data_IF_551290769214
#
_entry.id   IF_551290769214
#
_cell.length_a   1.000
_cell.length_b   1.000
_cell.length_c   1.000
_cell.angle_alpha   90.00
_cell.angle_beta   90.00
_cell.angle_gamma   90.00
#
_symmetry.space_group_name_H-M   'P 1'
#
loop_
_entity.id
_entity.type
_entity.pdbx_description
1 polymer ?
#
# COMPACT_ATOMS: atom_id res chain seq x y z
N UNK A 1 -18.43 1.66 -6.79
CA UNK A 1 -17.53 2.21 -5.90
C UNK A 1 -16.45 2.07 -6.77
N UNK A 2 -15.90 2.87 -7.42
CA UNK A 2 -14.47 2.64 -7.55
C UNK A 2 -13.35 2.86 -6.97
N UNK A 3 -12.47 1.49 -6.74
CA UNK A 3 -11.74 1.24 -5.55
C UNK A 3 -10.07 1.75 -6.42
N UNK A 4 -10.53 3.65 -6.31
CA UNK A 4 -8.64 4.07 -6.92
C UNK A 4 -7.77 3.32 -6.07
N UNK A 5 -6.83 3.16 -7.30
CA UNK A 5 -5.29 2.78 -6.70
C UNK A 5 -4.33 3.47 -7.51
N UNK A 6 -3.40 3.89 -6.39
CA UNK A 6 -2.35 4.97 -6.22
C UNK A 6 -1.09 4.16 -6.79
N UNK A 7 -0.18 4.09 -8.07
CA UNK A 7 0.59 2.89 -8.56
C UNK A 7 1.14 3.94 -9.73
N UNK A 8 2.67 3.32 -9.39
CA UNK A 8 4.25 4.19 -10.66
C UNK A 8 3.32 5.58 -10.28
N UNK A 9 3.16 6.93 -9.64
CA UNK A 9 3.00 8.21 -9.67
C UNK A 9 1.52 8.10 -10.05
N UNK A 10 0.25 7.43 -10.25
CA UNK A 10 -0.82 8.09 -10.87
C UNK A 10 -1.74 7.24 -9.73
N UNK A 11 -2.97 7.90 -10.51
CA UNK A 11 -4.40 7.51 -9.55
C UNK A 11 -5.27 6.60 -10.80
N UNK A 12 -5.23 5.17 -10.66
CA UNK A 12 -5.82 4.58 -11.98
C UNK A 12 -7.06 4.11 -11.13
N UNK A 13 -7.69 3.04 -12.03
CA UNK A 13 -8.91 2.29 -11.67
C UNK A 13 -8.43 1.17 -10.87
N UNK A 14 -9.26 0.24 -10.04
CA UNK A 14 -8.48 -1.31 -9.86
C UNK A 14 -8.49 -2.24 -10.83
N UNK A 15 -9.44 -1.67 -11.92
CA UNK A 15 -9.09 -2.91 -12.76
C UNK A 15 -8.15 -2.75 -13.98
N UNK A 16 -7.60 -1.36 -14.19
CA UNK A 16 -6.25 -0.94 -14.83
C UNK A 16 -4.97 -1.61 -13.82
N UNK A 17 -4.99 -1.53 -12.75
CA UNK A 17 -4.24 -1.36 -12.11
C UNK A 17 -2.98 -3.32 -12.19
N UNK A 18 -1.84 -2.69 -12.62
CA UNK A 18 -1.00 -3.96 -12.88
C UNK A 18 0.18 -4.05 -12.33
N UNK A 19 0.94 -4.94 -11.91
CA UNK A 19 2.34 -4.56 -11.60
C UNK A 19 2.92 -5.87 -12.25
N UNK A 20 4.66 -6.28 -13.17
CA UNK A 20 5.42 -6.99 -13.53
C UNK A 20 5.47 -8.00 -13.05
N UNK A 21 5.20 -9.14 -13.78
CA UNK A 21 5.48 -10.76 -13.35
C UNK A 21 6.83 -10.33 -12.68
N UNK A 22 7.47 -10.12 -13.03
CA UNK A 22 8.88 -9.82 -12.57
C UNK A 22 8.91 -9.05 -11.48
N UNK A 23 7.98 -8.61 -10.48
CA UNK A 23 8.27 -7.81 -9.36
C UNK A 23 8.63 -8.26 -8.47
N UNK A 24 9.67 -8.25 -7.36
CA UNK A 24 10.03 -8.80 -6.08
C UNK A 24 9.39 -9.20 -5.51
N UNK A 25 8.25 -8.09 -4.84
CA UNK A 25 7.56 -7.88 -4.19
C UNK A 25 6.18 -9.48 -4.50
N UNK A 26 5.85 -9.51 -5.76
CA UNK A 26 5.22 -10.76 -6.45
C UNK A 26 6.60 -12.04 -6.18
N UNK A 27 7.24 -12.36 -6.54
CA UNK A 27 7.82 -13.65 -7.04
C UNK A 27 8.41 -14.09 -5.83
N UNK A 28 9.00 -13.19 -4.63
CA UNK A 28 9.62 -13.53 -3.52
C UNK A 28 9.35 -13.63 -2.16
N UNK A 29 7.98 -12.61 -2.39
CA UNK A 29 7.59 -11.85 -1.30
C UNK A 29 8.33 -10.89 -0.20
N UNK A 30 8.81 -10.12 -1.56
CA UNK A 30 10.01 -8.91 -0.86
C UNK A 30 9.11 -7.66 -0.89
N UNK A 31 8.71 -7.92 -0.20
CA UNK A 31 7.79 -6.66 0.15
C UNK A 31 7.61 -6.22 1.59
N UNK A 32 6.88 -5.24 2.33
CA UNK A 32 6.12 -4.94 3.33
C UNK A 32 4.98 -4.41 2.97
N UNK A 33 3.92 -5.03 3.86
CA UNK A 33 2.35 -3.87 4.25
C UNK A 33 2.16 -3.34 5.00
N UNK A 34 1.19 -2.57 5.01
CA UNK A 34 0.29 -1.78 6.16
C UNK A 34 -0.78 -1.78 5.82
N UNK A 35 -1.81 -1.46 6.97
CA UNK A 35 -3.27 -1.42 6.53
C UNK A 35 -3.55 0.22 7.72
N UNK A 36 -4.04 1.04 7.09
CA UNK A 36 -4.22 2.70 7.84
C UNK A 36 -5.87 2.49 7.65
N UNK A 37 -6.79 2.22 8.88
CA UNK A 37 -8.21 2.19 9.11
C UNK A 37 -8.30 3.74 8.79
N UNK A 38 -9.86 4.20 8.34
CA UNK A 38 -10.50 5.34 8.17
C UNK A 38 -11.94 5.07 8.78
N UNK A 39 -12.16 5.90 9.58
CA UNK A 39 -13.62 5.69 10.38
C UNK A 39 -13.90 7.58 10.19
N UNK A 40 -15.33 7.70 9.81
CA UNK A 40 -16.05 9.08 9.56
C UNK A 40 -15.01 9.71 9.20
N UNK A 41 -14.13 9.83 7.70
CA UNK A 41 -13.23 10.52 7.30
C UNK A 41 -11.72 10.98 8.04
N UNK A 42 -12.03 10.51 9.48
CA UNK A 42 -10.60 10.19 9.87
C UNK A 42 -9.58 9.27 10.11
N UNK A 43 -8.57 9.24 9.73
CA UNK A 43 -7.31 8.65 9.79
C UNK A 43 -6.97 8.36 10.80
N UNK A 44 -6.73 6.36 11.38
CA UNK A 44 -7.16 5.54 12.84
C UNK A 44 -5.29 5.96 12.36
N UNK A 45 -4.85 6.67 14.18
CA UNK A 45 -3.52 6.57 14.54
C UNK A 45 -2.30 6.97 13.10
N UNK A 46 -2.81 7.25 12.28
CA UNK A 46 -1.63 7.53 11.21
C UNK A 46 0.10 7.34 11.95
N UNK A 47 0.10 8.39 12.41
CA UNK A 47 1.77 7.82 13.22
C UNK A 47 2.57 6.90 13.71
N UNK A 48 1.28 5.83 14.33
CA UNK A 48 1.69 4.71 14.56
C UNK A 48 1.72 3.35 13.52
N UNK A 49 0.72 3.18 12.64
CA UNK A 49 0.73 2.49 11.34
C UNK A 49 2.10 3.45 10.57
N UNK A 50 2.54 4.54 10.51
CA UNK A 50 3.50 5.09 9.77
C UNK A 50 4.80 4.68 10.26
N UNK A 51 5.06 4.29 11.58
CA UNK A 51 6.04 4.04 12.85
C UNK A 51 6.38 2.69 12.22
N UNK A 52 5.35 1.68 12.24
CA UNK A 52 5.14 0.66 12.06
C UNK A 52 6.31 0.30 10.75
N UNK A 53 5.78 0.41 9.88
CA UNK A 53 5.71 0.58 8.33
C UNK A 53 7.56 0.57 8.21
N UNK A 54 7.68 1.64 8.50
CA UNK A 54 9.21 2.58 8.88
C UNK A 54 9.84 1.04 9.49
N UNK A 55 9.67 1.09 10.62
CA UNK A 55 10.16 -0.02 11.21
C UNK A 55 10.25 -1.41 10.28
N UNK A 56 9.64 -1.79 9.95
CA UNK A 56 9.53 -3.19 9.00
C UNK A 56 10.48 -2.56 7.88
N UNK A 57 10.44 -1.39 7.05
CA UNK A 57 11.66 -1.46 6.27
C UNK A 57 12.72 -1.37 6.62
N UNK A 58 13.09 -1.07 7.93
CA UNK A 58 14.38 -1.23 7.97
C UNK A 58 14.96 -2.79 9.10
N UNK A 59 14.12 -3.67 8.50
CA UNK A 59 14.80 -4.91 9.10
C UNK A 59 14.82 -6.00 7.38
#
# INVERSE_FOLDING_TARGET
MDNIVFLNGKFIDKSEASISIMDRGFLFGDGVYELIPVYKSRIFLLDKHLARLRSSLNH
#
